data_IF_286762962765
#
_entry.id   IF_286762962765
#
_cell.length_a   1.000
_cell.length_b   1.000
_cell.length_c   1.000
_cell.angle_alpha   90.00
_cell.angle_beta   90.00
_cell.angle_gamma   90.00
#
_symmetry.space_group_name_H-M   'P 1'
#
loop_
_entity.id
_entity.type
_entity.pdbx_description
1 polymer ?
#
# COMPACT_ATOMS: atom_id res chain seq x y z
N UNK A 1 -10.47 -6.04 1.72
CA UNK A 1 -9.45 -5.05 1.56
C UNK A 1 -8.71 -4.31 0.66
N UNK A 2 -8.37 -2.95 0.85
CA UNK A 2 -8.13 -1.51 0.15
C UNK A 2 -6.58 -1.11 -0.35
N UNK A 3 -6.31 -0.59 -1.13
CA UNK A 3 -4.84 -0.44 -1.67
C UNK A 3 -4.50 1.16 -1.58
N UNK A 4 -4.03 1.24 -1.85
CA UNK A 4 -3.74 2.99 -2.99
C UNK A 4 -2.42 3.14 -3.57
N UNK A 5 -2.39 3.63 -4.57
CA UNK A 5 -1.49 3.91 -6.02
C UNK A 5 -0.65 5.00 -5.68
N UNK A 6 -1.33 5.75 -5.18
CA UNK A 6 -0.60 7.40 -5.16
C UNK A 6 -0.37 7.99 -3.76
N UNK A 7 0.60 8.39 -3.57
CA UNK A 7 0.84 9.40 -2.03
C UNK A 7 -0.34 10.43 -1.73
N UNK A 8 -0.68 10.39 -0.74
CA UNK A 8 -1.68 11.73 0.14
C UNK A 8 -0.89 12.16 1.10
N UNK A 9 -0.77 13.07 1.14
CA UNK A 9 -0.61 13.84 2.45
C UNK A 9 -1.50 15.20 2.63
N UNK A 10 -1.99 15.28 4.49
CA UNK A 10 -2.70 15.95 4.76
C UNK A 10 -2.13 16.96 6.00
N UNK A 11 -2.34 17.75 6.34
CA UNK A 11 -2.16 18.26 7.74
C UNK A 11 -3.25 18.73 8.44
N UNK A 12 -3.02 18.19 9.71
CA UNK A 12 -3.87 18.23 11.26
C UNK A 12 -3.60 18.95 12.25
N UNK A 13 -4.45 19.83 12.68
CA UNK A 13 -4.18 20.59 14.06
C UNK A 13 -4.49 20.35 15.31
N UNK A 14 -4.36 20.10 16.21
CA UNK A 14 -4.92 19.58 17.65
C UNK A 14 -4.12 20.26 18.90
N UNK A 15 -4.73 21.17 19.24
CA UNK A 15 -4.18 22.02 20.68
C UNK A 15 -2.41 22.60 20.24
N UNK A 16 -2.72 23.51 19.23
CA UNK A 16 -1.64 24.19 18.34
C UNK A 16 -0.81 23.19 17.83
N UNK A 17 -0.58 21.74 18.03
CA UNK A 17 0.26 20.60 17.75
C UNK A 17 -0.14 20.29 15.97
N UNK A 18 1.24 20.03 15.54
CA UNK A 18 0.86 20.00 13.96
C UNK A 18 1.10 18.65 13.95
N UNK A 19 0.48 18.07 12.96
CA UNK A 19 0.69 16.35 12.37
C UNK A 19 0.58 16.56 10.98
N UNK A 20 1.70 16.37 10.38
CA UNK A 20 1.47 16.25 8.89
C UNK A 20 1.83 14.73 8.42
N UNK A 21 0.57 13.99 7.60
CA UNK A 21 0.45 12.69 8.07
C UNK A 21 0.68 12.33 5.97
N UNK A 22 1.48 11.37 6.01
CA UNK A 22 1.41 10.66 5.01
C UNK A 22 1.17 9.65 5.00
N UNK A 23 0.68 8.86 4.07
CA UNK A 23 -0.63 7.91 3.43
C UNK A 23 0.80 7.64 1.88
N UNK A 24 1.45 6.56 1.51
CA UNK A 24 1.88 6.37 0.70
C UNK A 24 2.00 4.74 0.38
N UNK A 25 2.03 4.02 -0.83
CA UNK A 25 1.91 2.36 -1.06
C UNK A 25 3.31 1.92 -0.51
N UNK A 26 2.79 0.56 0.25
CA UNK A 26 4.62 0.31 0.87
C UNK A 26 5.79 -0.10 -0.27
N UNK A 27 5.63 -0.06 -1.46
CA UNK A 27 6.56 0.08 -2.27
C UNK A 27 7.66 1.60 -2.42
N UNK A 28 7.06 3.02 -1.35
CA UNK A 28 7.54 4.00 -1.62
C UNK A 28 8.42 3.93 0.32
N UNK A 29 7.78 3.27 1.02
CA UNK A 29 8.24 3.47 2.17
C UNK A 29 9.60 3.11 2.95
N UNK A 30 10.44 2.26 2.28
CA UNK A 30 12.02 2.16 2.62
C UNK A 30 12.60 3.72 2.42
N UNK A 31 13.39 3.57 3.00
CA UNK A 31 13.97 4.81 3.54
C UNK A 31 13.12 6.40 3.91
N UNK A 32 11.76 6.12 3.52
CA UNK A 32 10.75 7.40 3.61
C UNK A 32 11.10 8.55 5.03
N UNK A 33 10.87 7.49 6.14
CA UNK A 33 11.08 7.99 7.68
C UNK A 33 12.32 8.93 7.97
N UNK A 34 13.16 8.53 7.56
CA UNK A 34 15.08 9.18 7.56
C UNK A 34 14.67 10.48 6.92
N UNK A 35 14.14 10.16 5.41
CA UNK A 35 13.99 11.28 4.24
C UNK A 35 13.16 12.02 5.52
N UNK A 36 12.11 11.99 5.74
CA UNK A 36 10.84 12.91 6.30
C UNK A 36 11.75 13.51 7.73
N UNK A 37 12.66 12.87 8.50
CA UNK A 37 13.61 13.37 9.83
C UNK A 37 14.65 14.41 9.62
N UNK A 38 15.00 14.04 7.89
CA UNK A 38 16.35 15.30 7.95
C UNK A 38 15.12 15.94 7.18
N UNK A 39 14.10 16.05 6.21
CA UNK A 39 13.85 17.42 5.76
C UNK A 39 12.82 18.48 6.75
N UNK A 40 12.55 17.60 8.08
CA UNK A 40 11.91 18.07 9.13
C UNK A 40 12.57 18.14 10.51
N UNK A 41 13.77 18.67 10.41
CA UNK A 41 15.06 19.07 11.38
C UNK A 41 14.29 19.67 12.71
N UNK A 42 13.41 20.26 13.21
CA UNK A 42 12.54 20.92 14.05
C UNK A 42 11.12 20.01 14.03
N UNK A 43 10.91 18.80 13.50
CA UNK A 43 9.52 17.88 14.42
C UNK A 43 10.38 16.96 15.25
N UNK A 44 9.42 16.41 16.38
CA UNK A 44 9.88 16.65 17.80
C UNK A 44 9.68 15.10 17.17
N UNK A 45 8.96 14.34 16.27
CA UNK A 45 8.90 13.00 15.98
C UNK A 45 8.23 12.64 14.79
N UNK A 46 8.56 11.31 14.15
CA UNK A 46 7.92 10.81 12.95
C UNK A 46 7.86 9.50 13.23
N UNK A 47 6.41 9.18 13.71
CA UNK A 47 6.00 8.26 13.72
C UNK A 47 4.88 7.25 12.67
N UNK A 48 5.54 6.23 12.21
CA UNK A 48 5.10 5.56 10.95
C UNK A 48 3.96 4.24 12.11
N UNK A 49 3.23 3.77 10.77
CA UNK A 49 2.84 2.51 10.76
C UNK A 49 2.54 2.05 9.55
N UNK A 50 3.09 0.50 9.44
CA UNK A 50 2.96 -0.10 8.17
C UNK A 50 2.10 -1.46 7.85
N UNK A 51 1.28 -1.91 6.95
CA UNK A 51 0.51 -3.11 6.69
C UNK A 51 0.84 -3.48 5.28
N UNK A 52 1.18 -4.80 5.06
CA UNK A 52 1.43 -4.94 4.12
C UNK A 52 1.17 -6.66 3.78
N UNK A 53 1.47 -7.16 2.61
CA UNK A 53 1.01 -8.56 2.82
C UNK A 53 2.80 -8.75 2.06
N UNK A 54 2.91 -10.10 2.86
CA UNK A 54 4.50 -10.45 2.34
C UNK A 54 4.22 -11.35 1.57
N UNK A 55 5.37 -12.12 0.65
CA UNK A 55 6.07 -12.90 -0.17
C UNK A 55 4.70 -14.43 -0.26
N UNK A 56 4.50 -14.75 1.39
CA UNK A 56 3.59 -16.05 1.48
C UNK A 56 2.37 -15.04 1.62
N UNK A 57 1.52 -14.05 1.40
CA UNK A 57 -0.01 -13.68 1.31
C UNK A 57 -0.03 -13.02 3.44
N UNK A 58 0.65 -13.24 3.75
CA UNK A 58 0.62 -12.92 5.03
C UNK A 58 0.66 -11.38 5.73
N UNK A 59 -0.79 -11.37 6.21
CA UNK A 59 -0.69 -9.59 6.74
C UNK A 59 0.86 -9.83 7.45
N UNK A 60 1.44 -8.37 7.60
CA UNK A 60 2.76 -8.32 8.13
C UNK A 60 2.53 -6.75 8.47
N UNK A 61 2.43 -6.31 10.41
CA UNK A 61 2.07 -5.04 10.17
C UNK A 61 2.94 -4.51 11.29
N UNK A 62 3.65 -3.13 11.26
CA UNK A 62 4.46 -2.85 12.25
C UNK A 62 4.68 -1.40 12.21
N UNK A 63 4.55 -0.90 13.65
CA UNK A 63 4.53 0.58 14.04
C UNK A 63 5.46 1.13 14.58
N UNK A 64 6.20 2.37 14.82
CA UNK A 64 6.87 2.96 15.73
C UNK A 64 6.02 4.18 16.25
N UNK A 65 5.87 4.22 17.74
CA UNK A 65 5.96 5.65 18.68
C UNK A 65 6.72 6.86 18.25
N UNK A 66 8.02 6.50 17.82
CA UNK A 66 9.38 7.47 17.71
C UNK A 66 9.46 8.29 18.78
N UNK A 67 9.70 7.92 20.01
CA UNK A 67 9.79 8.85 21.03
C UNK A 67 8.85 9.43 21.87
N UNK A 68 7.68 9.18 21.31
CA UNK A 68 6.29 9.92 21.75
C UNK A 68 5.94 8.18 23.18
N UNK A 69 5.06 8.88 24.18
CA UNK A 69 4.81 7.99 25.10
C UNK A 69 4.11 6.38 24.54
N UNK A 70 4.86 5.43 24.85
CA UNK A 70 4.60 3.93 24.25
C UNK A 70 2.88 3.82 24.09
N UNK A 71 2.76 3.36 23.06
CA UNK A 71 0.91 2.82 22.53
C UNK A 71 0.49 3.96 22.20
N UNK A 72 1.23 5.37 22.02
CA UNK A 72 0.00 6.55 21.88
C UNK A 72 -0.16 7.45 20.43
N UNK A 73 0.93 6.43 19.69
CA UNK A 73 1.53 7.61 18.01
C UNK A 73 1.40 5.84 17.20
N UNK A 74 2.47 5.45 17.13
CA UNK A 74 2.31 4.03 15.96
C UNK A 74 0.78 3.27 16.32
N UNK A 75 0.80 2.72 17.29
CA UNK A 75 -0.82 1.78 17.66
C UNK A 75 -2.18 2.18 16.75
N UNK A 76 -2.25 3.50 17.77
CA UNK A 76 -3.40 4.04 17.12
C UNK A 76 -3.24 4.33 15.48
N UNK A 77 -2.32 4.56 15.18
CA UNK A 77 -2.42 5.22 13.44
C UNK A 77 -2.22 3.64 12.60
N UNK A 78 -2.01 2.75 13.46
CA UNK A 78 -1.71 1.01 12.83
C UNK A 78 -3.72 0.88 12.94
N UNK A 79 -4.24 1.11 13.89
CA UNK A 79 -5.80 0.83 14.53
C UNK A 79 -6.64 1.05 13.33
N UNK A 80 -6.38 2.34 12.67
CA UNK A 80 -6.53 3.14 11.55
C UNK A 80 -6.66 2.37 10.61
N UNK A 81 -5.95 2.04 9.79
CA UNK A 81 -5.35 0.91 8.63
C UNK A 81 -6.12 -0.14 8.80
N UNK A 82 -6.17 -0.90 10.56
CA UNK A 82 -6.70 -1.97 10.31
C UNK A 82 -8.18 -2.01 10.22
N UNK A 83 -9.06 -0.79 10.46
CA UNK A 83 -10.23 -0.83 11.09
C UNK A 83 -10.69 -0.18 9.33
N UNK A 84 -10.00 0.23 8.28
CA UNK A 84 -10.33 0.76 7.06
C UNK A 84 -9.75 -0.17 6.12
N UNK A 85 -9.38 -1.23 7.00
CA UNK A 85 -9.10 -2.46 6.57
C UNK A 85 -8.00 -2.54 4.77
N UNK A 86 -7.37 -1.24 4.84
CA UNK A 86 -6.25 -1.47 4.08
C UNK A 86 -4.94 -2.08 4.12
N UNK A 87 -4.13 -2.42 2.81
CA UNK A 87 -3.36 -2.96 2.96
C UNK A 87 -2.15 -2.70 1.82
N UNK A 88 -1.13 -2.52 1.81
CA UNK A 88 0.09 -2.61 1.09
C UNK A 88 0.52 -1.08 1.45
N UNK A 89 0.42 -0.64 2.55
CA UNK A 89 0.19 0.95 2.48
C UNK A 89 1.25 1.09 3.59
N UNK A 90 1.77 2.26 3.85
CA UNK A 90 2.59 2.94 5.15
C UNK A 90 2.20 4.01 5.27
N UNK A 91 1.60 4.33 7.11
CA UNK A 91 1.39 6.02 7.09
C UNK A 91 2.59 6.29 7.91
N UNK A 92 3.31 7.71 7.83
CA UNK A 92 4.07 8.24 8.34
C UNK A 92 3.55 10.07 9.01
N UNK A 93 3.82 10.03 10.36
CA UNK A 93 3.26 11.14 10.62
C UNK A 93 4.56 12.02 11.30
N UNK A 94 5.01 12.96 10.77
CA UNK A 94 5.06 14.24 11.42
C UNK A 94 4.60 14.89 12.11
N UNK A 95 5.42 15.00 13.39
CA UNK A 95 4.67 15.83 14.54
C UNK A 95 5.06 17.30 14.89
N UNK A 96 4.97 18.52 15.07
CA UNK A 96 5.12 19.74 15.75
C UNK A 96 4.71 19.76 16.83
N UNK A 97 5.20 20.22 18.34
CA UNK A 97 4.53 20.47 19.25
C UNK A 97 3.84 21.81 19.65
N UNK A 98 3.02 22.14 19.65
CA UNK A 98 2.25 23.40 20.00
C UNK A 98 2.21 23.77 21.25
N UNK A 99 3.06 23.23 22.43
CA UNK A 99 3.54 24.02 23.44
C UNK A 99 2.30 23.83 24.65
N UNK A 100 1.29 23.03 24.03
CA UNK A 100 0.17 22.20 25.32
C UNK A 100 0.10 20.86 24.82
N UNK A 101 0.08 20.23 26.30
CA UNK A 101 0.30 18.70 25.82
C UNK A 101 -1.53 18.20 26.13
N UNK A 102 -1.13 17.19 25.15
CA UNK A 102 -2.24 16.38 24.64
C UNK A 102 -2.74 15.42 25.78
N UNK A 103 -2.04 14.67 26.30
CA UNK A 103 -1.88 13.70 27.24
C UNK A 103 -2.01 12.81 26.64
N UNK A 104 -1.64 11.18 27.18
CA UNK A 104 -1.74 9.58 26.41
C UNK A 104 -3.57 9.80 24.98
N UNK A 105 -4.19 9.93 26.09
CA UNK A 105 -5.51 9.74 24.83
C UNK A 105 -6.05 10.65 24.43
N UNK A 106 -5.21 12.01 24.37
CA UNK A 106 -5.34 12.85 23.28
C UNK A 106 -4.29 12.87 22.03
N UNK A 107 -3.35 12.44 22.51
CA UNK A 107 -2.38 12.04 21.55
C UNK A 107 -2.84 10.56 20.51
N UNK A 108 -2.97 9.78 21.20
CA UNK A 108 -4.07 8.69 20.71
C UNK A 108 -4.68 9.10 19.39
N UNK A 109 -6.09 10.09 19.94
CA UNK A 109 -6.81 10.03 19.47
C UNK A 109 -6.27 11.55 17.81
N UNK A 110 -5.40 12.09 18.06
CA UNK A 110 -4.73 13.62 17.83
C UNK A 110 -4.20 12.69 16.58
N UNK A 111 -3.22 11.03 16.37
CA UNK A 111 -2.57 10.51 15.59
C UNK A 111 -3.30 9.77 14.65
N UNK A 112 -4.55 9.25 15.33
CA UNK A 112 -5.66 9.11 14.46
C UNK A 112 -6.56 9.53 13.56
N UNK A 113 -6.65 10.54 14.04
CA UNK A 113 -7.51 11.79 13.41
C UNK A 113 -6.81 11.99 12.05
N UNK A 114 -5.06 12.13 12.40
CA UNK A 114 -4.29 12.74 11.27
C UNK A 114 -4.69 11.34 10.00
N UNK A 115 -4.13 9.93 10.61
CA UNK A 115 -4.74 9.18 9.72
C UNK A 115 -5.79 9.17 8.92
N UNK A 116 -7.27 9.13 9.89
CA UNK A 116 -8.57 9.38 9.14
C UNK A 116 -8.56 10.65 8.22
N UNK A 117 -7.97 11.62 8.32
CA UNK A 117 -7.90 12.66 7.54
C UNK A 117 -7.33 12.26 5.93
N UNK A 118 -5.84 11.73 6.27
CA UNK A 118 -5.14 11.74 4.92
C UNK A 118 -6.10 10.50 3.98
N UNK A 119 -6.76 9.79 4.76
CA UNK A 119 -7.78 8.54 4.32
C UNK A 119 -8.56 9.52 3.28
N UNK A 120 -9.74 10.26 4.02
CA UNK A 120 -10.44 11.53 3.10
C UNK A 120 -9.96 11.49 1.86
N UNK A 121 -8.40 12.52 1.66
CA UNK A 121 -8.04 12.75 0.66
C UNK A 121 -7.54 11.75 -0.55
N UNK A 122 -7.50 10.39 0.03
CA UNK A 122 -6.82 9.11 -0.69
C UNK A 122 -8.06 8.87 -1.61
N UNK A 123 -7.61 8.24 -2.87
CA UNK A 123 -8.15 7.28 -3.46
C UNK A 123 -7.69 6.14 -3.18
N UNK A 124 -9.13 5.34 -2.59
CA UNK A 124 -8.55 3.73 -2.57
C UNK A 124 -8.96 2.91 -3.33
N UNK A 125 -8.45 2.02 -3.56
CA UNK A 125 -8.78 0.70 -4.61
C UNK A 125 -9.16 -0.46 -3.98
N UNK A 126 -10.00 -1.20 -4.93
CA UNK A 126 -10.25 -2.43 -4.47
C UNK A 126 -8.74 -3.50 -4.25
N UNK A 127 -8.29 -4.09 -3.39
CA UNK A 127 -7.18 -4.84 -3.63
C UNK A 127 -7.06 -6.40 -4.39
N UNK A 128 -7.28 -6.71 -5.07
CA UNK A 128 -7.03 -7.76 -6.28
C UNK A 128 -5.55 -8.03 -5.95
N UNK A 129 -5.41 -9.68 -5.27
CA UNK A 129 -4.70 -10.38 -5.58
C UNK A 129 -4.20 -10.30 -6.92
N UNK A 130 -2.51 -10.45 -6.98
CA UNK A 130 -2.02 -10.87 -8.78
C UNK A 130 -1.07 -12.13 -8.51
N UNK A 131 -1.55 -12.70 -9.28
CA UNK A 131 -1.21 -13.94 -9.90
C UNK A 131 -0.28 -14.07 -10.62
N UNK A 132 0.89 -14.84 -10.95
CA UNK A 132 1.54 -15.11 -12.63
C UNK A 132 0.84 -16.55 -12.68
N UNK A 133 1.10 -16.46 -14.31
CA UNK A 133 0.41 -17.67 -14.48
C UNK A 133 1.84 -17.97 -16.03
N UNK A 134 2.06 -19.29 -16.37
CA UNK A 134 3.70 -19.41 -17.33
C UNK A 134 2.59 -20.90 -17.77
N UNK A 135 2.08 -20.24 -19.58
CA UNK A 135 1.97 -20.95 -20.50
C UNK A 135 2.17 -21.13 -21.66
N UNK A 136 2.16 -22.45 -22.45
CA UNK A 136 2.39 -22.43 -23.76
C UNK A 136 1.84 -21.96 -24.84
N UNK A 137 2.03 -21.70 -26.40
CA UNK A 137 0.89 -21.39 -27.37
C UNK A 137 1.81 -21.94 -28.12
N UNK A 138 0.88 -22.81 -29.13
CA UNK A 138 1.41 -22.89 -30.70
C UNK A 138 1.42 -21.19 -31.58
N UNK A 139 2.09 -20.97 -32.74
CA UNK A 139 2.52 -20.06 -33.04
C UNK A 139 0.98 -19.04 -33.65
N UNK A 140 0.69 -20.46 -33.92
CA UNK A 140 -0.85 -19.87 -34.87
C UNK A 140 -2.09 -19.24 -33.53
N UNK A 141 -2.04 -19.55 -32.65
CA UNK A 141 -2.50 -19.64 -31.33
C UNK A 141 -2.38 -18.22 -30.71
N UNK A 142 -1.21 -17.32 -30.92
CA UNK A 142 -0.56 -15.68 -30.58
C UNK A 142 -1.64 -14.70 -30.38
N UNK A 143 -1.95 -14.72 -32.38
CA UNK A 143 -3.26 -13.33 -32.32
C UNK A 143 -4.34 -13.97 -30.77
N UNK A 144 -5.09 -14.90 -31.47
CA UNK A 144 -5.99 -15.27 -30.34
C UNK A 144 -5.35 -14.93 -28.92
N UNK A 145 -4.59 -15.50 -27.83
CA UNK A 145 -4.07 -15.24 -27.27
C UNK A 145 -4.02 -13.38 -26.80
N UNK A 146 -3.36 -13.05 -27.49
CA UNK A 146 -3.30 -11.34 -27.23
C UNK A 146 -4.38 -10.56 -27.60
N UNK A 147 -5.68 -11.27 -28.36
CA UNK A 147 -6.91 -10.84 -28.13
C UNK A 147 -7.75 -11.52 -26.59
N UNK A 148 -7.54 -12.23 -26.42
CA UNK A 148 -7.91 -12.87 -25.21
C UNK A 148 -7.65 -11.86 -24.08
N UNK A 149 -6.19 -11.68 -23.94
CA UNK A 149 -5.50 -10.74 -23.00
C UNK A 149 -5.72 -9.02 -22.83
N UNK A 150 -6.30 -8.63 -24.21
CA UNK A 150 -6.51 -7.08 -24.20
C UNK A 150 -8.57 -7.28 -23.85
N UNK A 151 -9.13 -8.44 -23.78
CA UNK A 151 -10.13 -8.46 -23.47
C UNK A 151 -10.71 -8.30 -22.26
N UNK A 152 -9.36 -9.10 -21.37
CA UNK A 152 -9.64 -9.70 -19.51
C UNK A 152 -8.55 -8.13 -19.43
N UNK A 153 -8.26 -7.30 -20.12
CA UNK A 153 -7.58 -6.26 -19.48
C UNK A 153 -6.39 -6.22 -18.75
N UNK A 154 -5.77 -7.63 -19.50
CA UNK A 154 -4.53 -8.14 -18.94
C UNK A 154 -2.90 -7.61 -19.99
N UNK A 155 -1.99 -6.69 -19.33
CA UNK A 155 -1.17 -5.88 -20.20
C UNK A 155 0.31 -5.91 -19.62
N UNK A 156 0.31 -6.94 -18.51
CA UNK A 156 1.44 -7.41 -17.68
C UNK A 156 1.88 -9.11 -18.32
N UNK A 157 2.87 -8.71 -19.41
CA UNK A 157 2.55 -10.04 -20.04
C UNK A 157 3.92 -10.51 -20.30
N UNK A 158 5.52 -10.99 -20.77
CA UNK A 158 6.51 -11.58 -21.06
C UNK A 158 5.81 -12.95 -21.99
N UNK A 159 6.86 -12.36 -23.16
CA UNK A 159 7.07 -13.70 -24.14
C UNK A 159 8.22 -14.18 -24.43
N UNK A 160 8.28 -15.44 -24.90
CA UNK A 160 9.65 -16.21 -24.83
C UNK A 160 9.10 -16.94 -26.29
N UNK A 161 10.12 -16.98 -27.53
CA UNK A 161 9.98 -17.51 -28.71
C UNK A 161 10.81 -18.20 -28.98
N UNK A 162 9.79 -19.88 -28.66
CA UNK A 162 10.77 -21.03 -29.29
C UNK A 162 10.71 -21.77 -30.46
N UNK A 163 11.30 -22.60 -30.18
CA UNK A 163 11.38 -23.23 -31.85
C UNK A 163 9.96 -23.38 -32.63
N UNK A 164 8.86 -24.43 -31.64
CA UNK A 164 7.69 -24.34 -32.08
C UNK A 164 6.68 -23.75 -31.71
N UNK A 165 6.64 -22.89 -30.36
CA UNK A 165 6.26 -22.52 -29.42
C UNK A 165 6.02 -21.30 -28.87
N UNK A 166 5.56 -20.62 -28.02
CA UNK A 166 5.90 -19.23 -27.36
C UNK A 166 4.94 -19.59 -26.30
N UNK A 167 6.25 -19.32 -25.40
CA UNK A 167 6.41 -19.09 -23.64
C UNK A 167 5.42 -18.22 -23.04
N UNK A 168 3.86 -17.98 -22.53
CA UNK A 168 3.65 -17.18 -21.65
C UNK A 168 3.78 -16.88 -20.63
N UNK A 169 4.27 -15.52 -19.88
CA UNK A 169 4.04 -15.20 -17.88
C UNK A 169 3.44 -14.44 -18.17
N UNK A 170 1.94 -14.88 -17.60
CA UNK A 170 1.52 -13.43 -17.52
C UNK A 170 0.42 -13.21 -16.18
N UNK A 171 0.81 -11.98 -15.84
CA UNK A 171 0.47 -11.51 -14.38
C UNK A 171 -0.68 -10.91 -14.24
N UNK A 172 -1.52 -11.03 -13.41
CA UNK A 172 -2.84 -10.05 -12.91
C UNK A 172 -4.07 -10.73 -12.14
N UNK A 173 -5.62 -10.26 -11.81
CA UNK A 173 -5.74 -11.11 -10.29
C UNK A 173 -6.15 -12.53 -10.87
N UNK A 174 -6.66 -12.91 -9.62
CA UNK A 174 -6.61 -14.02 -9.67
C UNK A 174 -8.06 -15.04 -10.49
N UNK A 175 -8.72 -13.91 -10.93
CA UNK A 175 -10.11 -14.22 -11.52
C UNK A 175 -10.06 -14.50 -13.03
N UNK A 176 -9.04 -13.06 -13.69
CA UNK A 176 -8.63 -13.06 -14.86
C UNK A 176 -7.66 -14.19 -15.20
N UNK A 177 -6.45 -14.86 -14.54
CA UNK A 177 -6.01 -16.02 -14.28
C UNK A 177 -6.47 -16.87 -14.42
N UNK A 178 -7.49 -17.13 -13.95
CA UNK A 178 -8.38 -18.37 -13.83
C UNK A 178 -9.12 -18.76 -15.33
N UNK A 179 -9.62 -17.34 -15.81
CA UNK A 179 -10.06 -17.35 -17.19
C UNK A 179 -9.48 -17.54 -18.22
N UNK A 180 -8.13 -17.20 -17.94
CA UNK A 180 -7.09 -17.80 -19.22
C UNK A 180 -6.79 -19.25 -19.12
N UNK A 181 -6.26 -19.89 -17.91
CA UNK A 181 -6.09 -21.31 -17.69
C UNK A 181 -7.43 -21.99 -18.21
N UNK A 182 -9.00 -21.25 -18.23
CA UNK A 182 -10.00 -22.21 -18.67
C UNK A 182 -9.62 -22.36 -20.26
N UNK A 183 -9.41 -21.11 -20.70
CA UNK A 183 -8.96 -21.15 -22.01
C UNK A 183 -8.54 -21.93 -22.99
N UNK A 184 -7.24 -22.22 -22.13
CA UNK A 184 -5.85 -23.52 -22.22
C UNK A 184 -6.70 -24.96 -22.42
N UNK A 185 -7.79 -25.03 -20.96
CA UNK A 185 -7.89 -26.37 -21.16
C UNK A 185 -7.35 -27.10 -19.88
N UNK A 186 -7.44 -26.42 -18.84
CA UNK A 186 -6.73 -26.67 -17.57
C UNK A 186 -7.17 -26.09 -16.42
#
# INVERSE_FOLDING_TARGET
MYSIEDRSVTTTEVNRSKFITYLVPISKYEGLQEKLKTENPKANHVVYAVRYLNEHDQIVENSSDDGEPKGCAGTPALNVLRGEELINCAVLIVRYFGGIKLGTGGMARAYALGVKNVLKESILIPYEKQVSYVFTTAYNEVDKMLYALKQLGLSEYERDFGIDTVTWKVSGSEDKIEKIKEMKGQ
#
